data_IF_547339756003
#
_entry.id   IF_547339756003
#
_cell.length_a   1.000
_cell.length_b   1.000
_cell.length_c   1.000
_cell.angle_alpha   90.00
_cell.angle_beta   90.00
_cell.angle_gamma   90.00
#
_symmetry.space_group_name_H-M   'P 1'
#
loop_
_entity.id
_entity.type
_entity.pdbx_description
1 polymer ?
#
# COMPACT_ATOMS: atom_id res chain seq x y z
N UNK A 1 -29.91 -1.77 7.46
CA UNK A 1 -30.14 -3.07 7.55
C UNK A 1 -28.69 -3.36 6.94
N UNK A 2 -27.80 -4.52 7.66
CA UNK A 2 -26.58 -5.13 7.49
C UNK A 2 -27.11 -6.30 6.37
N UNK A 3 -26.23 -6.21 4.96
CA UNK A 3 -26.14 -7.12 4.27
C UNK A 3 -25.01 -8.21 4.78
N UNK A 4 -23.98 -8.06 5.21
CA UNK A 4 -23.32 -8.88 6.07
C UNK A 4 -23.06 -8.44 7.36
N UNK A 5 -22.86 -9.36 7.76
CA UNK A 5 -22.51 -8.96 9.51
C UNK A 5 -20.80 -8.19 9.66
N UNK A 6 -20.29 -9.06 8.69
CA UNK A 6 -19.11 -8.51 9.23
C UNK A 6 -18.41 -8.58 7.46
N UNK A 7 -17.23 -7.49 7.45
CA UNK A 7 -16.57 -7.12 5.99
C UNK A 7 -15.20 -7.52 5.88
N UNK A 8 -14.70 -8.07 5.15
CA UNK A 8 -13.35 -8.53 5.48
C UNK A 8 -12.50 -7.65 4.04
N UNK A 9 -11.39 -6.90 4.73
CA UNK A 9 -11.61 -5.93 3.44
C UNK A 9 -9.64 -6.23 3.20
N UNK A 10 -9.11 -6.49 2.14
CA UNK A 10 -7.56 -6.09 1.98
C UNK A 10 -7.54 -4.57 2.34
N UNK A 11 -5.87 -4.23 2.06
CA UNK A 11 -6.16 -2.58 1.88
C UNK A 11 -5.56 -1.95 0.82
N UNK A 12 -4.20 -2.32 0.75
CA UNK A 12 -3.69 -1.45 -0.01
C UNK A 12 -3.99 -1.85 -1.48
N UNK A 13 -4.71 -1.13 -2.25
CA UNK A 13 -5.06 -1.04 -3.54
C UNK A 13 -6.50 -1.53 -3.62
N UNK A 14 -7.20 -1.87 -2.56
CA UNK A 14 -8.56 -2.18 -2.08
C UNK A 14 -9.02 -0.91 -1.24
N UNK A 15 -8.46 -0.52 -0.02
CA UNK A 15 -9.20 0.70 1.01
C UNK A 15 -8.51 1.82 0.26
N UNK A 16 -7.26 1.66 0.12
CA UNK A 16 -6.20 3.19 -0.15
C UNK A 16 -5.15 2.80 -1.58
N UNK A 17 -5.27 3.96 -2.38
CA UNK A 17 -4.11 4.05 -3.13
C UNK A 17 -2.62 3.76 -3.15
N UNK A 18 -2.65 2.86 -2.68
CA UNK A 18 -1.54 2.70 -2.29
C UNK A 18 -0.01 2.74 -3.22
N UNK A 19 -0.10 1.95 -4.40
CA UNK A 19 0.63 1.61 -5.74
C UNK A 19 0.27 3.37 -6.39
N UNK A 20 -0.50 3.69 -6.62
CA UNK A 20 -0.47 5.26 -7.47
C UNK A 20 -0.07 5.99 -6.53
N UNK A 21 -0.03 6.25 -5.60
CA UNK A 21 0.01 7.40 -4.79
C UNK A 21 1.08 7.95 -3.86
N UNK A 22 2.14 6.48 -3.38
CA UNK A 22 2.98 6.23 -2.43
C UNK A 22 4.18 5.53 -3.28
N UNK A 23 3.98 4.18 -3.60
CA UNK A 23 4.65 3.34 -3.94
C UNK A 23 5.11 3.95 -5.12
N UNK A 24 4.50 3.84 -5.90
CA UNK A 24 5.22 4.30 -7.82
C UNK A 24 6.15 6.12 -7.65
N UNK A 25 5.28 6.87 -6.78
CA UNK A 25 5.90 7.95 -6.74
C UNK A 25 7.57 7.73 -6.43
N UNK A 26 7.75 6.96 -5.00
CA UNK A 26 9.11 6.84 -4.68
C UNK A 26 9.74 5.75 -5.47
N UNK A 27 9.27 4.90 -6.50
CA UNK A 27 9.87 4.15 -7.29
C UNK A 27 10.58 4.96 -7.95
N UNK A 28 9.94 5.77 -9.09
CA UNK A 28 10.32 6.81 -9.93
C UNK A 28 11.44 7.44 -9.36
N UNK A 29 11.54 8.07 -8.08
CA UNK A 29 12.73 8.84 -7.41
C UNK A 29 13.82 8.05 -7.82
N UNK A 30 13.73 6.58 -6.60
CA UNK A 30 14.87 6.07 -6.67
C UNK A 30 15.55 5.18 -8.58
N UNK A 31 14.22 5.42 -9.17
CA UNK A 31 15.18 4.57 -10.47
C UNK A 31 15.72 6.12 -11.07
N UNK A 32 15.16 6.93 -10.78
CA UNK A 32 15.87 7.96 -11.14
C UNK A 32 17.58 8.41 -10.53
N UNK A 33 17.32 8.04 -9.39
CA UNK A 33 19.10 7.72 -8.75
C UNK A 33 19.64 7.53 -9.06
N UNK A 34 19.66 5.90 -9.37
CA UNK A 34 19.70 4.77 -9.63
C UNK A 34 20.11 4.81 -11.30
N UNK A 35 19.38 5.13 -12.34
CA UNK A 35 19.31 5.38 -13.69
C UNK A 35 18.48 6.66 -13.93
N UNK A 36 19.61 7.66 -13.77
CA UNK A 36 19.14 9.12 -14.37
C UNK A 36 18.55 8.68 -15.59
N UNK A 37 17.53 9.92 -15.97
CA UNK A 37 16.90 10.06 -16.79
C UNK A 37 15.61 9.00 -17.51
N UNK A 38 16.20 8.18 -16.43
CA UNK A 38 15.09 6.81 -17.06
C UNK A 38 13.62 6.97 -16.27
N UNK A 39 12.12 6.86 -16.96
CA UNK A 39 11.12 7.17 -16.67
C UNK A 39 10.38 5.67 -17.11
N UNK A 40 9.68 5.43 -16.14
CA UNK A 40 8.76 4.18 -16.50
C UNK A 40 6.92 4.84 -15.73
N UNK A 41 5.81 4.40 -16.65
CA UNK A 41 4.78 4.49 -16.31
C UNK A 41 3.93 3.52 -14.80
N UNK A 42 3.13 3.97 -13.88
CA UNK A 42 2.32 3.48 -13.25
C UNK A 42 1.88 1.68 -14.02
N UNK A 43 1.15 1.69 -14.92
CA UNK A 43 0.71 0.90 -15.90
C UNK A 43 1.77 -0.23 -16.24
N UNK A 44 3.23 0.34 -16.29
CA UNK A 44 4.19 -0.71 -16.41
C UNK A 44 4.75 -1.64 -15.10
N UNK A 45 4.88 -0.28 -14.04
CA UNK A 45 5.24 -0.91 -12.94
C UNK A 45 4.46 -2.01 -12.11
N UNK A 46 3.18 -1.93 -12.38
CA UNK A 46 1.94 -3.13 -11.70
C UNK A 46 2.38 -4.25 -13.07
N UNK A 47 2.75 -4.37 -13.97
CA UNK A 47 2.82 -5.18 -15.34
C UNK A 47 3.88 -5.78 -14.64
N UNK A 48 4.96 -5.41 -14.53
CA UNK A 48 6.47 -5.95 -14.62
C UNK A 48 6.59 -6.51 -12.73
N UNK A 49 5.82 -6.28 -11.68
CA UNK A 49 5.66 -6.65 -10.53
C UNK A 49 4.53 -7.64 -10.78
N UNK A 50 3.36 -8.04 -11.26
CA UNK A 50 2.59 -9.21 -11.18
C UNK A 50 3.23 -9.98 -12.07
N UNK A 51 3.75 -9.60 -13.55
CA UNK A 51 4.87 -11.27 -13.49
C UNK A 51 6.07 -11.39 -13.27
N UNK A 52 6.90 -10.97 -12.88
CA UNK A 52 8.14 -10.91 -12.63
C UNK A 52 8.64 -10.61 -10.86
N UNK A 53 7.46 -10.19 -10.31
CA UNK A 53 7.94 -9.96 -8.61
C UNK A 53 8.74 -8.56 -8.76
N UNK A 54 8.49 -7.35 -7.80
CA UNK A 54 9.45 -6.56 -7.90
C UNK A 54 11.03 -6.31 -8.28
N UNK A 55 11.65 -6.82 -7.28
CA UNK A 55 12.97 -7.66 -7.18
C UNK A 55 13.48 -7.58 -8.95
N UNK A 56 12.56 -8.78 -9.41
CA UNK A 56 13.30 -9.35 -10.54
C UNK A 56 13.04 -8.08 -12.11
N UNK A 57 11.77 -7.72 -11.40
CA UNK A 57 11.53 -6.36 -12.31
C UNK A 57 12.69 -5.23 -12.81
N UNK A 58 13.57 -5.03 -11.19
CA UNK A 58 14.49 -4.23 -11.18
C UNK A 58 15.78 -4.62 -11.80
N UNK A 59 15.99 -5.90 -11.74
CA UNK A 59 17.34 -6.92 -12.02
C UNK A 59 17.28 -7.07 -13.85
N UNK A 60 15.74 -7.40 -14.13
CA UNK A 60 15.79 -7.36 -15.91
C UNK A 60 15.50 -6.19 -16.43
N UNK A 61 14.94 -5.10 -15.70
CA UNK A 61 14.37 -4.08 -16.86
C UNK A 61 15.75 -3.11 -16.84
N UNK A 62 15.98 -2.77 -15.16
CA UNK A 62 17.11 -2.01 -15.09
C UNK A 62 18.25 -1.89 -14.73
N UNK A 63 18.78 -3.36 -14.73
CA UNK A 63 20.22 -4.00 -13.94
C UNK A 63 20.45 -3.18 -12.57
N UNK A 64 19.84 -3.61 -11.39
CA UNK A 64 19.57 -3.11 -10.27
C UNK A 64 20.50 -4.64 -9.84
N UNK A 65 21.64 -3.42 -8.99
CA UNK A 65 22.79 -4.76 -8.27
C UNK A 65 22.06 -4.72 -6.86
N UNK A 66 22.35 -6.35 -6.35
CA UNK A 66 21.71 -6.56 -4.72
C UNK A 66 21.49 -5.71 -4.03
N UNK A 67 22.31 -4.94 -4.14
CA UNK A 67 22.57 -3.60 -3.09
C UNK A 67 21.55 -2.58 -3.45
N UNK A 68 21.28 -2.11 -4.77
CA UNK A 68 20.36 -1.34 -5.32
C UNK A 68 19.04 -1.73 -4.28
N UNK A 69 18.53 -2.67 -4.61
CA UNK A 69 17.24 -3.93 -4.07
C UNK A 69 17.15 -3.63 -2.86
N UNK A 70 18.75 -3.76 -2.00
CA UNK A 70 18.26 -3.75 -0.42
C UNK A 70 17.86 -2.32 -0.33
N UNK A 71 18.66 -1.31 -0.70
CA UNK A 71 18.58 0.72 -0.52
C UNK A 71 16.95 0.80 -1.16
N UNK A 72 16.67 0.52 -2.23
CA UNK A 72 15.44 0.51 -2.79
C UNK A 72 14.51 -0.13 -1.25
N UNK A 73 14.39 -0.66 -0.69
CA UNK A 73 13.70 -1.58 0.12
C UNK A 73 13.75 -0.58 1.37
N UNK A 74 14.97 -0.36 1.95
CA UNK A 74 15.15 0.26 3.09
C UNK A 74 14.63 1.76 3.46
N UNK A 75 14.68 2.15 1.55
CA UNK A 75 14.34 3.36 1.35
C UNK A 75 12.63 3.69 1.65
N UNK A 76 11.97 2.36 0.97
CA UNK A 76 10.62 2.84 0.81
C UNK A 76 10.18 2.40 2.21
N UNK A 77 10.81 1.66 2.78
CA UNK A 77 10.41 1.30 4.28
C UNK A 77 10.42 2.89 4.98
N UNK A 78 10.94 4.00 5.17
CA UNK A 78 11.05 4.60 5.68
C UNK A 78 9.88 6.25 5.34
N UNK A 79 10.10 5.63 3.71
CA UNK A 79 9.26 7.21 3.07
C UNK A 79 7.90 6.14 3.61
N UNK A 80 7.17 5.17 3.41
CA UNK A 80 6.00 4.81 3.59
C UNK A 80 5.37 5.78 5.21
N UNK A 81 6.21 5.52 6.48
CA UNK A 81 5.78 6.14 7.77
C UNK A 81 5.44 7.18 7.46
N UNK A 82 5.75 8.34 6.52
CA UNK A 82 5.80 9.81 6.53
C UNK A 82 4.73 10.27 4.97
N UNK A 83 4.10 9.30 3.96
CA UNK A 83 3.33 9.32 2.95
C UNK A 83 2.17 8.26 3.10
N UNK A 84 1.23 9.20 3.56
CA UNK A 84 0.16 8.43 3.95
C UNK A 84 -0.69 8.23 2.54
N UNK A 85 -1.44 7.47 2.16
CA UNK A 85 -1.59 6.40 0.52
C UNK A 85 -3.28 7.53 0.30
N UNK A 86 -3.76 8.13 -0.67
CA UNK A 86 -5.08 8.48 -1.03
C UNK A 86 -5.85 7.15 -0.54
N UNK A 87 -6.91 7.69 -0.21
CA UNK A 87 -8.34 6.67 -0.12
C UNK A 87 -8.97 6.45 -1.36
N UNK A 88 -9.62 5.52 -2.06
CA UNK A 88 -10.23 5.06 -3.11
C UNK A 88 -11.44 5.80 -2.58
N UNK A 89 -12.53 6.90 -4.03
CA UNK A 89 -13.16 7.20 -3.67
C UNK A 89 -14.53 6.21 -3.11
N UNK A 90 -15.13 6.56 -2.20
CA UNK A 90 -16.79 6.30 -2.05
C UNK A 90 -16.31 4.56 -0.71
N UNK A 91 -15.02 4.72 -0.22
CA UNK A 91 -14.58 3.42 0.67
C UNK A 91 -15.31 4.04 1.78
N UNK A 92 -14.88 5.52 2.27
CA UNK A 92 -15.10 5.27 3.64
C UNK A 92 -16.56 5.92 3.84
N UNK A 93 -17.56 5.68 2.62
CA UNK A 93 -18.98 5.88 3.38
C UNK A 93 -19.60 4.30 3.74
N UNK A 94 -18.65 3.12 2.27
CA UNK A 94 -18.75 1.89 2.78
C UNK A 94 -18.61 1.18 4.28
N UNK A 95 -17.59 1.83 4.63
CA UNK A 95 -16.91 1.54 6.11
C UNK A 95 -17.78 2.52 6.75
N UNK A 96 -18.21 3.41 6.84
CA UNK A 96 -18.56 4.32 7.86
C UNK A 96 -20.28 3.27 8.01
N UNK A 97 -21.12 3.11 6.96
CA UNK A 97 -22.36 2.56 6.96
C UNK A 97 -21.94 1.00 7.49
N UNK A 98 -21.37 0.35 7.28
CA UNK A 98 -20.93 -1.17 8.15
C UNK A 98 -21.17 -0.56 9.28
N UNK A 99 -19.99 0.25 9.50
CA UNK A 99 -20.28 0.63 11.41
C UNK A 99 -21.31 0.80 12.24
N UNK A 100 -22.22 1.87 11.45
CA UNK A 100 -23.19 2.68 11.98
C UNK A 100 -24.61 1.80 12.19
N UNK A 101 -24.45 0.97 11.23
CA UNK A 101 -25.27 -0.46 11.28
C UNK A 101 -25.62 -1.14 12.02
N UNK A 102 -24.06 -1.55 12.70
CA UNK A 102 -23.47 -2.31 13.69
C UNK A 102 -23.11 -3.68 13.71
N UNK A 103 -22.42 -3.59 12.33
CA UNK A 103 -21.62 -4.40 11.81
C UNK A 103 -20.01 -4.19 11.83
N UNK A 104 -19.48 -4.78 12.00
CA UNK A 104 -17.96 -4.81 11.53
C UNK A 104 -16.87 -5.12 10.78
N UNK A 105 -15.40 -4.75 10.39
CA UNK A 105 -14.87 -4.32 9.89
C UNK A 105 -13.39 -5.20 10.29
N UNK A 106 -13.19 -5.96 9.34
CA UNK A 106 -11.98 -6.85 9.78
C UNK A 106 -11.09 -6.86 8.12
N UNK A 107 -9.65 -6.26 8.76
CA UNK A 107 -8.65 -6.09 7.67
C UNK A 107 -7.98 -7.54 7.74
N UNK A 108 -7.70 -7.95 7.05
CA UNK A 108 -6.43 -8.99 6.28
C UNK A 108 -5.50 -8.67 5.11
N UNK A 109 -3.85 -8.31 5.92
CA UNK A 109 -3.29 -7.30 4.25
C UNK A 109 -1.65 -7.93 4.88
N UNK A 110 -1.07 -8.14 3.66
CA UNK A 110 0.43 -8.10 3.33
C UNK A 110 0.68 -6.86 4.21
N UNK A 111 0.10 -5.60 4.59
CA UNK A 111 1.12 -4.58 5.06
C UNK A 111 0.83 -4.28 6.55
N UNK A 112 1.84 -3.19 7.23
CA UNK A 112 2.16 -3.04 8.35
C UNK A 112 0.79 -2.56 9.03
N UNK A 113 0.66 -3.17 10.13
CA UNK A 113 -0.98 -2.90 11.05
C UNK A 113 -0.79 -1.63 11.66
N UNK A 114 0.32 -0.91 11.76
CA UNK A 114 0.30 0.43 12.43
C UNK A 114 0.57 1.49 11.17
N UNK A 115 0.53 1.22 10.15
CA UNK A 115 -0.02 2.04 9.09
C UNK A 115 -1.25 1.88 8.45
N UNK A 116 -1.60 0.41 8.60
CA UNK A 116 -3.22 0.47 8.40
C UNK A 116 -3.84 1.47 9.45
N UNK A 117 -3.55 1.04 10.61
CA UNK A 117 -4.26 1.76 12.02
C UNK A 117 -4.26 3.80 11.72
N UNK A 118 -3.04 4.05 11.06
CA UNK A 118 -2.90 5.36 10.67
C UNK A 118 -3.84 6.01 9.08
N UNK A 119 -3.71 5.08 8.36
CA UNK A 119 -4.79 5.26 7.11
C UNK A 119 -6.45 5.33 7.28
N UNK A 120 -6.86 4.64 8.29
CA UNK A 120 -8.35 4.63 8.82
C UNK A 120 -8.69 5.62 9.90
N UNK A 121 -7.58 6.06 10.99
CA UNK A 121 -7.59 6.87 11.27
C UNK A 121 -7.48 8.16 11.03
N UNK A 122 -6.62 8.81 9.97
CA UNK A 122 -6.78 9.40 9.21
C UNK A 122 -7.51 10.14 7.95
N UNK A 123 -8.10 8.69 7.51
CA UNK A 123 -9.24 8.85 6.37
C UNK A 123 -10.82 8.74 6.93
N UNK A 124 -10.68 8.34 8.05
CA UNK A 124 -12.09 7.85 8.20
C UNK A 124 -12.85 8.09 9.68
N UNK A 125 -11.43 8.28 10.79
CA UNK A 125 -11.91 8.57 11.77
C UNK A 125 -12.41 7.30 12.66
N UNK A 126 -12.20 6.30 11.73
CA UNK A 126 -12.96 4.87 12.61
C UNK A 126 -11.82 3.78 11.97
N UNK A 127 -11.65 2.75 13.42
CA UNK A 127 -11.21 2.16 13.23
C UNK A 127 -11.75 0.42 12.85
N UNK A 128 -10.66 -0.15 12.51
CA UNK A 128 -11.13 -1.40 12.17
C UNK A 128 -11.49 -2.54 13.57
N UNK A 129 -12.59 -3.59 13.42
CA UNK A 129 -12.50 -4.05 14.97
C UNK A 129 -11.42 -5.26 14.82
N UNK A 130 -10.63 -6.12 14.01
CA UNK A 130 -9.39 -6.59 13.96
C UNK A 130 -8.55 -6.21 12.49
N UNK A 131 -7.46 -6.35 12.98
CA UNK A 131 -6.58 -5.98 11.89
C UNK A 131 -5.13 -7.42 12.02
N UNK A 132 -5.41 -8.04 11.02
CA UNK A 132 -4.63 -8.84 10.45
C UNK A 132 -3.30 -8.62 9.32
N UNK A 133 -2.28 -7.84 9.76
CA UNK A 133 -1.24 -7.74 9.16
C UNK A 133 0.49 -7.83 9.85
N UNK A 134 1.09 -7.44 9.68
CA UNK A 134 2.66 -7.93 10.26
C UNK A 134 2.71 -6.17 11.34
N UNK A 135 3.60 -6.55 12.66
CA UNK A 135 3.95 -5.16 13.29
C UNK A 135 5.58 -5.20 13.10
N UNK A 136 5.87 -4.15 13.11
CA UNK A 136 6.94 -3.22 13.33
C UNK A 136 8.18 -3.79 14.21
N UNK A 137 9.29 -4.31 13.89
CA UNK A 137 10.06 -4.78 14.53
C UNK A 137 10.22 -3.41 15.70
N UNK A 138 10.22 -4.31 16.93
CA UNK A 138 10.55 -2.95 18.54
C UNK A 138 12.13 -2.59 18.00
#
# INVERSE_FOLDING_TARGET
MLKYPCLVLDHDDTVVQSEATVNYPFFCYILNQFRPGTKITLHAVAEGCFRLGFADMCRKWYNFTEQEIVDEYHGWQKYIVDHIPAPFPGIGDIIRRQKEAGGKICVVSHSCIQNITRDYETHFGILPDDIYGWDLPE
#
